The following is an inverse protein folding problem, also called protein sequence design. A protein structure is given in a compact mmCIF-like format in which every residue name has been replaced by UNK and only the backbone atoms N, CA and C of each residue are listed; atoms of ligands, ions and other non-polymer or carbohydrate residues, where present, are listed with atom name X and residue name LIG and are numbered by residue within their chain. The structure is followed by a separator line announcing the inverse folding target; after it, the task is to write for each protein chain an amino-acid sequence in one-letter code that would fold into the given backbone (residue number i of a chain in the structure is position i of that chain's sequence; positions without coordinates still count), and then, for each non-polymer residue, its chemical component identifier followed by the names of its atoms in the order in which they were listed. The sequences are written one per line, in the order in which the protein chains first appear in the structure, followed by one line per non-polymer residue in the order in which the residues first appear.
data_IF_045949534403
#
_entry.id   IF_045949534403
#
_cell.length_a   1.000
_cell.length_b   1.000
_cell.length_c   1.000
_cell.angle_alpha   90.00
_cell.angle_beta   90.00
_cell.angle_gamma   90.00
#
_symmetry.space_group_name_H-M   'P 1'
#
loop_
_entity.id
_entity.type
_entity.pdbx_description
1 polymer ?
#
# COMPACT_ATOMS: atom_id res chain seq x y z
N UNK A 1 9.43 -1.63 4.40
CA UNK A 1 10.09 -2.53 3.64
C UNK A 1 9.34 -2.99 2.17
N UNK A 2 10.24 -2.48 1.09
CA UNK A 2 9.99 -3.41 -0.30
C UNK A 2 10.80 -4.52 -0.80
N UNK A 3 10.46 -5.77 -0.70
CA UNK A 3 11.13 -6.89 -1.14
C UNK A 3 10.08 -6.79 -2.32
N UNK A 4 11.44 -7.92 -3.20
CA UNK A 4 11.18 -8.51 -4.64
C UNK A 4 11.11 -10.14 -3.90
N UNK A 5 9.95 -10.72 -4.82
CA UNK A 5 9.48 -11.86 -4.93
C UNK A 5 10.13 -12.69 -6.01
N UNK A 6 9.77 -14.45 -6.57
CA UNK A 6 9.76 -14.48 -8.22
C UNK A 6 8.65 -13.74 -8.73
N UNK A 7 7.46 -13.61 -8.03
CA UNK A 7 6.16 -13.11 -9.03
C UNK A 7 5.36 -12.40 -8.41
N UNK A 8 6.08 -11.66 -7.16
CA UNK A 8 5.36 -10.22 -6.67
C UNK A 8 6.44 -9.11 -6.30
N UNK A 9 5.91 -8.40 -5.42
CA UNK A 9 6.34 -7.59 -4.29
C UNK A 9 6.33 -7.60 -3.51
N UNK A 10 6.61 -7.70 -2.38
CA UNK A 10 5.90 -7.67 -0.75
C UNK A 10 6.52 -6.12 -0.33
N UNK A 11 5.39 -5.39 0.27
CA UNK A 11 5.67 -4.25 0.97
C UNK A 11 5.23 -4.28 2.48
N UNK A 12 5.90 -4.37 3.37
CA UNK A 12 5.70 -4.16 4.66
C UNK A 12 6.28 -2.93 5.30
N UNK A 13 4.73 -2.44 6.68
CA UNK A 13 4.83 -1.22 6.71
C UNK A 13 5.07 -1.33 8.59
N UNK A 14 6.43 -1.11 8.79
CA UNK A 14 6.66 -0.92 10.31
C UNK A 14 6.80 0.34 10.88
N UNK A 15 6.21 0.10 12.29
CA UNK A 15 6.39 1.22 12.75
C UNK A 15 7.23 1.55 13.77
N UNK A 16 8.34 1.20 13.31
CA UNK A 16 9.60 1.12 14.41
C UNK A 16 10.14 2.11 15.40
N UNK A 17 10.09 1.92 16.62
CA UNK A 17 10.30 2.29 17.65
C UNK A 17 9.40 3.58 18.26
N UNK A 18 8.41 4.13 17.87
CA UNK A 18 7.69 5.02 18.18
C UNK A 18 6.50 5.33 19.15
N UNK A 19 5.87 4.08 19.43
CA UNK A 19 4.60 4.13 19.72
C UNK A 19 5.12 4.10 21.29
N UNK A 20 4.11 5.59 21.96
CA UNK A 20 4.22 5.21 23.07
C UNK A 20 3.07 5.11 23.84
N UNK A 21 3.07 4.63 24.46
CA UNK A 21 1.60 3.55 24.75
C UNK A 21 0.07 4.10 24.99
N UNK A 22 0.18 5.47 25.47
CA UNK A 22 -1.27 6.36 25.70
C UNK A 22 -2.11 6.52 24.23
N UNK A 23 -1.60 6.94 22.73
CA UNK A 23 -2.45 6.78 21.91
C UNK A 23 -1.83 5.65 20.86
N UNK A 24 -1.84 4.26 20.87
CA UNK A 24 -1.61 3.10 20.24
C UNK A 24 -2.41 3.39 18.93
N UNK A 25 -4.00 3.38 18.89
CA UNK A 25 -4.47 3.43 17.89
C UNK A 25 -4.28 4.54 17.28
N UNK A 26 -4.33 6.13 17.55
CA UNK A 26 -3.71 7.44 16.69
C UNK A 26 -3.20 7.10 16.00
N UNK A 27 -1.65 6.72 16.88
CA UNK A 27 -0.23 6.18 16.13
C UNK A 27 -0.37 5.41 14.54
N UNK A 28 -1.36 4.74 14.72
CA UNK A 28 -1.75 3.07 13.94
C UNK A 28 -2.15 4.11 12.60
N UNK A 29 -3.26 4.44 12.41
CA UNK A 29 -4.10 4.79 11.99
C UNK A 29 -2.73 6.16 10.91
N UNK A 30 -2.21 6.76 11.97
CA UNK A 30 -1.38 7.82 10.86
C UNK A 30 -0.02 7.23 10.30
N UNK A 31 0.50 6.27 10.78
CA UNK A 31 1.40 5.74 10.04
C UNK A 31 1.04 4.70 9.16
N UNK A 32 -0.03 4.05 9.03
CA UNK A 32 -1.10 3.60 7.93
C UNK A 32 -1.13 4.53 6.68
N UNK A 33 -1.50 6.04 6.96
CA UNK A 33 -1.49 6.87 6.03
C UNK A 33 -0.25 7.09 5.38
N UNK A 34 0.62 7.95 6.36
CA UNK A 34 1.55 8.07 5.45
C UNK A 34 2.68 6.89 5.25
N UNK A 35 2.81 5.48 5.12
CA UNK A 35 2.47 4.33 4.43
C UNK A 35 1.75 4.47 3.31
N UNK A 36 0.48 4.45 3.18
CA UNK A 36 -0.29 4.63 1.82
C UNK A 36 0.68 5.75 0.79
N UNK A 37 0.43 6.66 1.41
CA UNK A 37 1.16 7.83 0.32
C UNK A 37 2.60 7.50 0.01
N UNK A 38 3.80 7.14 0.42
CA UNK A 38 4.54 6.96 0.71
C UNK A 38 4.87 5.50 -0.39
N UNK A 39 3.81 4.19 -0.38
CA UNK A 39 3.88 3.10 -1.04
C UNK A 39 3.53 3.68 -2.76
N UNK A 40 2.46 4.43 -2.93
CA UNK A 40 2.09 4.95 -4.23
C UNK A 40 3.12 5.58 -5.02
N UNK A 41 3.84 6.34 -4.22
CA UNK A 41 4.93 7.42 -4.71
C UNK A 41 6.22 6.13 -4.93
N UNK A 42 6.21 5.22 -4.49
CA UNK A 42 7.44 4.19 -4.82
C UNK A 42 7.15 3.34 -5.64
N UNK A 43 6.18 3.01 -6.05
CA UNK A 43 5.18 1.85 -6.95
C UNK A 43 5.86 3.06 -8.10
N UNK A 44 5.58 4.77 -8.42
CA UNK A 44 5.45 4.88 -9.50
C UNK A 44 7.71 5.05 -9.71
N UNK A 45 7.94 5.58 -8.63
CA UNK A 45 9.45 6.15 -8.64
C UNK A 45 10.35 4.82 -9.22
N UNK A 46 9.95 3.28 -8.77
CA UNK A 46 10.55 2.13 -8.98
C UNK A 46 9.98 1.77 -10.27
N UNK A 47 8.84 2.22 -10.69
CA UNK A 47 8.39 1.81 -11.72
C UNK A 47 7.99 0.04 -11.31
N UNK A 48 7.25 -0.21 -10.46
CA UNK A 48 6.74 -1.71 -9.28
C UNK A 48 5.71 -2.02 -10.43
N UNK A 49 5.79 -3.20 -10.87
CA UNK A 49 4.61 -4.20 -11.95
C UNK A 49 4.35 -5.53 -11.76
N UNK A 50 3.60 -5.89 -12.02
CA UNK A 50 2.87 -6.75 -11.87
C UNK A 50 1.86 -7.17 -10.47
N UNK A 51 1.97 -8.19 -9.81
CA UNK A 51 1.29 -8.28 -8.36
C UNK A 51 2.32 -7.22 -7.22
N UNK A 52 2.02 -6.54 -6.77
CA UNK A 52 2.19 -6.19 -4.98
C UNK A 52 1.26 -6.09 -3.73
N UNK A 53 1.65 -7.00 -3.16
CA UNK A 53 0.88 -6.88 -1.67
C UNK A 53 1.70 -6.14 -0.45
N UNK A 54 0.46 -5.27 -0.09
CA UNK A 54 0.99 -4.34 1.52
C UNK A 54 0.55 -5.21 2.57
N UNK A 55 1.60 -4.85 3.11
CA UNK A 55 1.08 -5.33 4.78
C UNK A 55 1.29 -4.44 6.16
N UNK A 56 0.72 -3.67 5.55
CA UNK A 56 -0.03 -2.37 6.52
C UNK A 56 -0.10 -2.96 7.97
N UNK A 57 -0.01 -1.76 9.38
CA UNK A 57 0.01 -2.47 10.44
C UNK A 57 -1.85 -2.91 10.96
N UNK A 58 -1.95 -3.77 11.75
CA UNK A 58 -3.15 -4.03 12.12
C UNK A 58 -4.13 -3.02 12.34
N UNK A 59 -5.16 -2.54 12.08
CA UNK A 59 -6.10 -2.33 12.47
C UNK A 59 -7.29 -2.95 12.51
N UNK A 60 -8.00 -2.62 13.85
CA UNK A 60 -9.27 -3.09 14.15
C UNK A 60 -10.52 -2.82 13.73
N UNK A 61 -10.73 -1.63 13.66
CA UNK A 61 -11.51 -0.41 12.75
C UNK A 61 -11.65 -0.77 11.38
N UNK A 62 -13.07 -0.95 10.85
CA UNK A 62 -13.11 -1.01 9.67
C UNK A 62 -13.28 0.28 8.89
N UNK A 63 -13.55 1.10 9.81
CA UNK A 63 -13.22 2.60 9.20
C UNK A 63 -12.00 3.18 8.51
N UNK A 64 -11.38 3.06 9.74
CA UNK A 64 -9.67 3.09 9.43
C UNK A 64 -9.09 2.98 8.68
N UNK A 65 -9.53 1.16 7.85
CA UNK A 65 -9.32 0.52 7.17
C UNK A 65 -9.84 1.35 5.45
N UNK A 66 -11.04 2.12 5.72
CA UNK A 66 -11.77 2.60 4.82
C UNK A 66 -10.53 3.82 4.40
N UNK A 67 -10.51 4.43 5.32
CA UNK A 67 -9.15 5.75 5.46
C UNK A 67 -8.03 5.29 4.49
N UNK A 68 -7.87 4.60 4.92
CA UNK A 68 -6.35 3.83 4.61
C UNK A 68 -6.81 3.28 3.26
N UNK A 69 -7.30 2.78 2.81
CA UNK A 69 -7.84 2.47 1.04
C UNK A 69 -7.75 3.53 0.46
N UNK A 70 -8.71 4.66 0.96
CA UNK A 70 -8.49 5.73 0.33
C UNK A 70 -7.65 6.72 -0.40
N UNK A 71 -6.65 6.67 0.92
CA UNK A 71 -5.44 7.59 0.88
C UNK A 71 -4.79 6.77 -0.41
N UNK A 72 -4.17 5.52 -0.10
CA UNK A 72 -3.80 4.43 -1.26
C UNK A 72 -4.65 4.58 -2.52
N UNK A 73 -5.72 4.70 -2.69
CA UNK A 73 -6.55 5.28 -3.86
C UNK A 73 -5.82 6.70 -4.27
N UNK A 74 -6.35 7.72 -3.71
CA UNK A 74 -5.63 9.20 -4.12
C UNK A 74 -4.23 9.00 -4.31
N UNK A 75 -3.78 8.58 -4.14
CA UNK A 75 -2.00 8.09 -4.09
C UNK A 75 -1.25 7.57 -5.03
N UNK A 76 -2.14 6.97 -5.69
CA UNK A 76 -2.33 6.35 -7.12
C UNK A 76 -2.98 6.56 -8.49
N UNK A 77 -4.10 7.63 -8.07
CA UNK A 77 -4.76 8.13 -8.99
C UNK A 77 -4.25 8.69 -10.55
N UNK A 78 -2.63 8.91 -10.16
CA UNK A 78 -1.79 9.52 -11.65
C UNK A 78 -1.70 8.19 -12.34
N UNK A 79 -1.76 6.84 -12.05
CA UNK A 79 -1.25 5.35 -12.65
C UNK A 79 -2.42 5.52 -13.69
N UNK A 80 -3.01 6.50 -14.61
CA UNK A 80 -4.27 6.66 -15.76
C UNK A 80 -4.41 4.96 -15.63
N UNK A 81 -5.49 4.07 -14.88
CA UNK A 81 -5.88 3.08 -15.56
C UNK A 81 -5.10 1.91 -15.54
N UNK A 82 -3.77 1.91 -15.43
CA UNK A 82 -3.03 0.84 -14.92
C UNK A 82 -2.79 0.15 -13.80
N UNK A 83 -3.77 0.69 -12.93
CA UNK A 83 -3.82 -0.27 -11.14
C UNK A 83 -5.15 -0.35 -10.71
N UNK A 84 -4.89 -1.63 -10.63
CA UNK A 84 -6.48 -2.17 -9.62
C UNK A 84 -6.07 -2.19 -8.46
N UNK A 85 -6.63 -1.72 -7.25
CA UNK A 85 -6.04 -1.90 -5.91
C UNK A 85 -7.47 -2.98 -5.61
N UNK A 86 -7.41 -3.58 -4.29
CA UNK A 86 -8.33 -4.89 -4.13
C UNK A 86 -8.19 -4.44 -2.19
N UNK A 87 -9.70 -4.34 -2.06
CA UNK A 87 -9.53 -4.20 -0.73
C UNK A 87 -9.12 -4.93 0.71
N UNK A 88 -8.64 -4.65 1.54
CA UNK A 88 -8.17 -5.41 2.28
C UNK A 88 -8.89 -7.07 2.65
N UNK A 89 -7.90 -8.38 2.50
CA UNK A 89 -8.41 -9.66 2.51
C UNK A 89 -8.74 -10.08 4.06
N UNK A 90 -9.10 -11.23 4.30
CA UNK A 90 -9.59 -11.77 5.21
C UNK A 90 -7.89 -11.96 5.84
N UNK A 91 -7.03 -11.63 5.56
CA UNK A 91 -5.63 -12.38 5.69
C UNK A 91 -4.99 -10.35 6.84
N UNK A 92 -5.99 -9.62 6.31
CA UNK A 92 -6.06 -8.14 6.44
C UNK A 92 -4.65 -7.68 5.44
N UNK A 93 -3.93 -8.43 4.31
CA UNK A 93 -3.45 -7.77 3.51
C UNK A 93 -4.01 -6.98 2.37
N UNK A 94 -3.73 -5.89 1.93
CA UNK A 94 -3.99 -5.39 0.65
C UNK A 94 -3.06 -6.08 -0.78
N UNK A 95 -3.98 -5.98 -2.18
CA UNK A 95 -3.43 -6.33 -3.14
C UNK A 95 -2.98 -5.60 -4.47
N UNK A 96 -2.23 -4.92 -5.07
CA UNK A 96 -2.54 -4.29 -5.97
C UNK A 96 -2.09 -4.66 -7.08
N UNK A 97 -2.75 -4.62 -8.43
CA UNK A 97 -2.26 -5.33 -10.04
C UNK A 97 -1.74 -3.78 -10.72
N UNK A 98 -0.55 -3.89 -11.21
CA UNK A 98 -0.36 -2.57 -11.58
C UNK A 98 0.61 -3.11 -12.78
N UNK A 99 -0.34 -2.93 -14.59
CA UNK A 99 0.18 -3.07 -15.62
C UNK A 99 1.67 -2.53 -15.93
N UNK A 100 2.51 -3.00 -16.44
CA UNK A 100 3.71 -2.45 -17.12
C UNK A 100 2.96 -2.01 -17.97
N UNK A 101 3.67 -0.41 -18.50
CA UNK A 101 3.54 0.23 -19.79
C UNK A 101 4.55 -0.60 -20.72
N UNK A 102 3.29 -1.73 -21.01
CA UNK A 102 4.26 -2.09 -22.58
C UNK A 102 3.82 -1.11 -23.48
N UNK A 103 5.17 -0.47 -23.93
CA UNK A 103 5.26 0.19 -25.62
C UNK A 103 5.24 -1.15 -26.63
N UNK A 104 4.13 -1.00 -26.80
CA UNK A 104 3.85 -1.75 -28.18
C UNK A 104 4.34 -1.06 -29.11
N UNK A 105 6.03 -1.85 -29.81
CA UNK A 105 6.47 -0.91 -30.78
C UNK A 105 5.83 -0.52 -31.81
N UNK A 106 5.46 0.79 -32.54
CA UNK A 106 5.23 1.35 -33.27
C UNK A 106 6.49 2.25 -34.16
#
# INVERSE_FOLDING_TARGET
VIDKTEAMYVIDVNSGKNIKERNFNKTILETNLEAAKEIGKQIRLRNLSGIIVVDFIDMRDRKQKEIVMSELYSSLKEDKGNVKIFPFTELDLVQIARRSFCFIYN
#
